data_IF_365259439254
#
_entry.id   IF_365259439254
#
_cell.length_a   1.000
_cell.length_b   1.000
_cell.length_c   1.000
_cell.angle_alpha   90.00
_cell.angle_beta   90.00
_cell.angle_gamma   90.00
#
_symmetry.space_group_name_H-M   'P 1'
#
loop_
_entity.id
_entity.type
_entity.pdbx_description
1 polymer ?
#
# COMPACT_ATOMS: atom_id res chain seq x y z
N UNK A 1 2.89 -3.24 23.71
CA UNK A 1 3.36 -3.69 22.23
C UNK A 1 2.59 -3.28 21.50
N UNK A 2 2.30 -2.82 20.42
CA UNK A 2 1.38 -3.03 19.44
C UNK A 2 2.29 -3.81 18.23
N UNK A 3 1.04 -5.02 18.26
CA UNK A 3 1.64 -5.77 16.79
C UNK A 3 1.12 -5.10 15.69
N UNK A 4 1.93 -4.85 14.59
CA UNK A 4 1.58 -4.60 13.10
C UNK A 4 1.12 -5.57 12.70
N UNK A 5 -0.53 -5.93 11.85
CA UNK A 5 -0.66 -6.83 10.76
C UNK A 5 0.12 -6.81 9.70
N UNK A 6 1.34 -7.27 9.37
CA UNK A 6 2.09 -7.15 8.17
C UNK A 6 1.98 -8.68 8.12
N UNK A 7 2.18 -8.55 6.74
CA UNK A 7 2.67 -10.04 5.61
C UNK A 7 3.42 -9.59 4.35
N UNK A 8 4.51 -9.99 4.95
CA UNK A 8 5.80 -9.90 4.14
C UNK A 8 6.02 -10.85 2.81
N UNK A 9 5.83 -10.13 1.91
CA UNK A 9 5.76 -10.61 0.40
C UNK A 9 7.34 -10.63 0.05
N UNK A 10 8.22 -9.78 0.37
CA UNK A 10 9.45 -9.64 -0.19
C UNK A 10 10.39 -8.87 1.09
N UNK A 11 11.47 -8.92 1.03
CA UNK A 11 12.55 -8.37 2.47
C UNK A 11 11.84 -6.76 2.96
N UNK A 12 11.65 -6.22 1.71
CA UNK A 12 11.57 -4.60 1.66
C UNK A 12 10.15 -4.23 1.28
N UNK A 13 8.97 -5.28 1.14
CA UNK A 13 7.70 -5.13 0.87
C UNK A 13 6.71 -5.83 1.42
N UNK A 14 5.65 -4.98 2.48
CA UNK A 14 4.78 -6.12 2.74
C UNK A 14 3.48 -5.36 2.30
N UNK A 15 2.39 -6.47 2.58
CA UNK A 15 0.97 -5.66 2.75
C UNK A 15 0.45 -5.61 3.89
N UNK A 16 -0.88 -5.37 4.28
CA UNK A 16 -1.37 -5.37 5.51
C UNK A 16 -3.23 -4.97 5.05
N UNK A 17 -3.58 -5.11 6.19
CA UNK A 17 -5.40 -4.82 6.08
C UNK A 17 -5.46 -3.44 6.57
N UNK A 18 -6.46 -2.71 6.81
CA UNK A 18 -6.75 -1.48 6.98
C UNK A 18 -5.89 -1.08 8.21
N UNK A 19 -4.91 -0.04 7.57
CA UNK A 19 -3.63 0.54 9.00
C UNK A 19 -4.75 1.55 9.45
N UNK A 20 -4.55 2.44 10.60
CA UNK A 20 -4.62 3.05 11.64
C UNK A 20 -3.80 4.30 11.40
N UNK A 21 -4.13 5.58 11.59
CA UNK A 21 -3.41 6.87 11.87
C UNK A 21 -1.79 6.40 13.08
N UNK A 22 -2.53 5.52 14.27
CA UNK A 22 -1.66 5.88 15.66
C UNK A 22 -0.82 4.61 15.25
N UNK A 23 -1.01 3.47 14.47
CA UNK A 23 0.02 2.59 13.81
C UNK A 23 0.93 3.09 12.57
N UNK A 24 0.93 4.42 12.13
CA UNK A 24 1.91 4.90 11.54
C UNK A 24 3.45 5.04 11.89
N UNK A 25 3.08 5.16 13.25
CA UNK A 25 4.38 6.00 14.33
C UNK A 25 5.41 4.18 14.58
N UNK A 26 4.42 3.04 14.42
CA UNK A 26 4.81 1.66 14.60
C UNK A 26 5.83 1.16 13.23
N UNK A 27 5.24 1.98 12.28
CA UNK A 27 5.73 1.12 10.87
C UNK A 27 7.02 2.22 10.67
N UNK A 28 7.11 3.21 11.15
CA UNK A 28 8.20 3.91 10.41
C UNK A 28 9.37 3.34 12.13
N UNK A 29 8.86 2.99 13.33
CA UNK A 29 9.75 2.76 14.17
C UNK A 29 10.68 1.34 13.70
N UNK A 30 9.29 0.52 12.74
CA UNK A 30 9.96 -1.04 12.69
C UNK A 30 10.56 -0.52 11.42
N UNK A 31 10.75 0.40 10.93
CA UNK A 31 12.03 0.58 10.05
C UNK A 31 11.32 0.99 8.20
N UNK A 32 10.22 1.17 8.19
CA UNK A 32 9.36 1.31 6.90
C UNK A 32 9.94 2.92 6.84
N UNK A 33 9.56 3.16 5.62
CA UNK A 33 9.73 4.47 4.72
C UNK A 33 9.05 4.48 3.82
N UNK A 34 7.94 4.16 3.49
CA UNK A 34 6.51 4.24 2.65
C UNK A 34 5.39 3.42 2.86
N UNK A 35 4.40 4.24 2.49
CA UNK A 35 2.64 3.74 2.97
C UNK A 35 1.94 3.59 1.68
N UNK A 36 1.36 2.93 1.22
CA UNK A 36 0.47 3.11 -0.44
C UNK A 36 -0.58 2.49 0.39
N UNK A 37 -2.25 3.62 0.43
CA UNK A 37 -2.93 3.05 0.25
C UNK A 37 -4.13 2.72 -0.74
N UNK A 38 -4.56 1.52 -0.91
CA UNK A 38 -5.27 1.09 -2.05
C UNK A 38 -6.67 1.00 -1.91
N UNK A 39 -7.24 1.74 -0.77
CA UNK A 39 -8.55 1.62 -0.35
C UNK A 39 -9.36 2.87 -1.42
N UNK A 40 -10.26 2.89 -2.22
CA UNK A 40 -11.21 3.85 -2.91
C UNK A 40 -11.73 4.46 -1.43
N UNK A 41 -11.62 6.04 -2.06
CA UNK A 41 -12.23 6.92 -0.87
C UNK A 41 -13.54 7.03 -0.12
N UNK A 42 -14.18 6.27 -1.08
CA UNK A 42 -15.84 6.03 -0.38
C UNK A 42 -15.81 4.73 0.31
N UNK A 43 -15.35 3.68 0.38
CA UNK A 43 -15.39 2.75 1.39
C UNK A 43 -15.64 2.69 2.15
N UNK A 44 -16.60 2.28 2.55
CA UNK A 44 -16.56 2.13 4.57
C UNK A 44 -15.58 1.63 5.51
N UNK A 45 -15.69 2.30 6.62
CA UNK A 45 -14.87 1.86 7.91
C UNK A 45 -13.62 1.44 7.46
N UNK A 46 -13.33 3.00 6.95
CA UNK A 46 -11.85 3.21 7.18
C UNK A 46 -11.71 4.81 7.97
N UNK A 47 -10.37 5.15 8.45
CA UNK A 47 -10.20 6.69 9.06
C UNK A 47 -10.16 7.39 7.64
N UNK A 48 -10.66 8.55 8.39
CA UNK A 48 -10.62 9.47 7.01
C UNK A 48 -9.02 9.79 6.65
N UNK A 49 -9.23 9.51 4.81
CA UNK A 49 -7.60 9.91 3.96
C UNK A 49 -6.68 10.88 5.00
N UNK A 50 -7.32 12.05 5.13
CA UNK A 50 -6.80 13.16 5.62
C UNK A 50 -6.10 12.80 6.66
N UNK A 51 -6.11 11.92 7.88
CA UNK A 51 -5.76 11.49 9.14
C UNK A 51 -4.77 10.21 8.77
N UNK A 52 -4.55 9.57 7.92
CA UNK A 52 -3.78 8.80 7.46
C UNK A 52 -2.24 9.86 7.14
N UNK A 53 -2.47 10.48 5.94
CA UNK A 53 -1.71 11.37 5.38
C UNK A 53 -0.86 12.07 6.93
N UNK A 54 -1.65 12.84 6.97
CA UNK A 54 -1.35 13.31 8.35
C UNK A 54 -0.44 12.84 9.17
N UNK A 55 -1.02 11.44 9.99
CA UNK A 55 0.16 10.52 10.61
C UNK A 55 1.16 10.01 10.02
N UNK A 56 1.25 9.96 8.60
CA UNK A 56 2.50 9.38 8.00
C UNK A 56 3.15 10.75 8.39
N UNK A 57 2.90 11.39 7.25
CA UNK A 57 3.71 12.56 7.27
C UNK A 57 4.36 13.12 9.00
N UNK A 58 3.94 13.36 9.79
CA UNK A 58 4.48 13.65 10.80
C UNK A 58 5.34 12.25 11.37
N UNK A 59 4.97 11.01 10.67
CA UNK A 59 6.38 9.51 11.26
C UNK A 59 7.47 9.51 9.61
N UNK A 60 7.24 10.82 9.09
CA UNK A 60 8.59 10.64 7.44
C UNK A 60 8.29 9.68 7.28
N UNK A 61 7.20 9.20 6.58
CA UNK A 61 7.05 8.35 6.08
C UNK A 61 6.28 8.73 4.76
N UNK A 62 6.63 8.68 2.88
CA UNK A 62 6.00 8.52 2.19
C UNK A 62 4.53 8.06 2.00
N UNK A 63 3.47 8.90 2.14
CA UNK A 63 2.34 8.75 1.87
C UNK A 63 1.51 8.59 0.53
N UNK A 64 1.27 7.42 0.15
CA UNK A 64 0.03 7.71 -1.61
C UNK A 64 -0.93 6.87 -1.33
N UNK A 65 -1.94 7.76 -1.83
CA UNK A 65 -2.90 6.96 -2.02
C UNK A 65 -3.57 6.81 -3.33
N UNK A 66 -3.36 5.57 -4.03
CA UNK A 66 -3.33 4.61 -5.40
C UNK A 66 -4.96 3.60 -4.66
N UNK A 67 -6.11 4.36 -5.55
CA UNK A 67 -7.21 3.48 -4.93
C UNK A 67 -7.67 2.88 -6.22
N UNK A 68 -7.90 1.53 -5.98
CA UNK A 68 -7.94 0.54 -7.19
C UNK A 68 -9.31 -0.18 -6.79
N UNK A 69 -10.16 -0.71 -7.87
CA UNK A 69 -11.55 -1.42 -7.16
C UNK A 69 -11.31 -2.77 -7.14
N UNK A 70 -11.67 -3.23 -5.92
CA UNK A 70 -11.45 -4.41 -5.35
C UNK A 70 -11.93 -5.27 -6.09
N UNK A 71 -13.08 -5.06 -7.05
CA UNK A 71 -14.08 -6.15 -7.72
C UNK A 71 -12.88 -6.00 -9.32
N UNK A 72 -12.17 -4.93 -9.42
CA UNK A 72 -11.87 -4.85 -10.81
C UNK A 72 -10.67 -3.98 -10.95
N UNK A 73 -9.30 -5.18 -11.02
CA UNK A 73 -8.25 -4.62 -11.23
C UNK A 73 -7.56 -4.18 -12.61
N UNK A 74 -7.44 -3.15 -12.58
CA UNK A 74 -7.04 -3.17 -14.14
C UNK A 74 -5.58 -3.34 -14.55
N UNK A 75 -5.25 -3.21 -15.62
CA UNK A 75 -3.49 -3.57 -16.38
C UNK A 75 -2.85 -1.70 -15.83
N UNK A 76 -3.60 -0.48 -16.12
CA UNK A 76 -3.22 0.52 -15.91
C UNK A 76 -3.35 0.72 -14.44
N UNK A 77 -3.92 -0.14 -13.35
CA UNK A 77 -3.81 0.16 -12.09
C UNK A 77 -2.44 -1.02 -11.60
N UNK A 78 -2.34 -1.98 -12.41
CA UNK A 78 -0.60 -2.62 -12.55
C UNK A 78 0.44 -2.17 -12.31
N UNK A 79 0.01 -1.20 -14.06
CA UNK A 79 1.57 -0.12 -14.08
C UNK A 79 1.42 1.13 -13.17
N UNK A 80 0.35 1.61 -12.64
CA UNK A 80 0.72 2.71 -12.10
C UNK A 80 1.27 2.01 -10.26
N UNK A 81 1.01 0.82 -10.32
CA UNK A 81 1.51 0.34 -9.11
C UNK A 81 2.79 -0.22 -9.01
N UNK A 82 3.64 -0.41 -10.21
CA UNK A 82 4.88 -0.96 -10.34
C UNK A 82 5.03 0.20 -10.33
N UNK A 83 5.06 1.08 -11.27
CA UNK A 83 5.50 2.57 -10.86
C UNK A 83 6.11 3.35 -9.96
N UNK A 84 5.18 3.04 -8.85
CA UNK A 84 5.09 3.37 -7.84
C UNK A 84 5.76 3.23 -6.83
N UNK A 85 6.05 1.52 -6.70
CA UNK A 85 6.73 0.69 -5.77
C UNK A 85 8.35 0.96 -6.17
N UNK A 86 8.79 1.00 -7.50
CA UNK A 86 9.92 1.48 -8.37
C UNK A 86 10.63 2.86 -7.13
N UNK A 87 9.67 3.49 -7.08
CA UNK A 87 10.70 4.65 -7.05
C UNK A 87 10.13 5.31 -5.55
N UNK A 88 9.13 4.49 -4.74
CA UNK A 88 9.35 5.14 -3.48
C UNK A 88 10.20 4.61 -2.36
N UNK A 89 10.89 5.44 -1.30
CA UNK A 89 11.82 4.81 -0.74
C UNK A 89 10.85 3.34 -0.05
N UNK A 90 12.19 2.38 0.28
CA UNK A 90 11.85 0.94 1.24
C UNK A 90 12.65 0.78 2.10
N UNK A 91 11.58 0.52 2.85
CA UNK A 91 10.99 -0.43 3.08
C UNK A 91 9.21 -0.19 2.64
N UNK A 92 8.72 -0.73 1.73
CA UNK A 92 7.18 0.05 1.89
C UNK A 92 6.17 -1.09 2.25
N UNK A 93 4.92 -0.73 3.01
CA UNK A 93 3.74 -1.01 3.32
C UNK A 93 2.68 -0.65 2.18
N UNK A 94 2.11 -1.82 1.46
CA UNK A 94 0.75 -1.27 0.58
C UNK A 94 -0.75 -2.00 1.84
N UNK A 95 -1.76 -0.83 2.12
CA UNK A 95 -2.58 -1.36 2.12
C UNK A 95 -3.86 -1.49 2.14
N UNK A 96 -4.93 -2.53 1.82
CA UNK A 96 -6.39 -2.56 1.75
C UNK A 96 -7.33 -2.38 2.74
N UNK A 97 -8.45 -3.01 2.78
CA UNK A 97 -9.14 -3.25 3.45
C UNK A 97 -9.05 -4.75 4.19
N UNK A 98 -8.08 -5.94 3.35
CA UNK A 98 -7.85 -7.35 3.95
C UNK A 98 -6.42 -7.44 3.84
N UNK A 99 -5.86 -6.64 2.67
CA UNK A 99 -4.73 -7.08 2.10
C UNK A 99 -4.28 -7.70 1.09
N UNK A 100 -5.67 -8.19 0.72
CA UNK A 100 -5.85 -8.86 -0.98
C UNK A 100 -5.39 -8.23 -1.77
N UNK A 101 -6.09 -7.02 -2.05
CA UNK A 101 -6.33 -5.97 -3.02
C UNK A 101 -4.50 -6.03 -3.35
N UNK A 102 -3.88 -5.23 -2.24
CA UNK A 102 -2.25 -4.82 -2.15
C UNK A 102 -1.64 -6.30 -3.05
N UNK A 103 -2.03 -7.52 -2.26
CA UNK A 103 -1.18 -8.92 -2.74
C UNK A 103 -1.28 -8.79 -4.24
N UNK A 104 -2.64 -8.70 -4.53
CA UNK A 104 -2.87 -9.23 -6.10
C UNK A 104 -2.20 -8.19 -6.98
N UNK A 105 -2.04 -6.68 -6.34
CA UNK A 105 -1.36 -5.59 -7.59
C UNK A 105 0.13 -6.22 -7.22
N UNK A 106 0.84 -6.61 -6.21
CA UNK A 106 2.12 -6.70 -6.19
C UNK A 106 2.41 -8.11 -6.91
N UNK A 107 1.90 -9.54 -6.63
CA UNK A 107 1.92 -10.07 -7.70
C UNK A 107 1.43 -10.29 -9.15
N UNK A 108 0.75 -9.53 -9.54
CA UNK A 108 0.46 -8.69 -11.10
C UNK A 108 2.05 -8.32 -11.41
N UNK A 109 2.46 -7.10 -10.75
CA UNK A 109 3.68 -6.76 -10.82
C UNK A 109 4.94 -7.95 -11.15
N UNK A 110 4.91 -8.74 -10.27
CA UNK A 110 6.45 -9.53 -10.32
C UNK A 110 5.73 -10.60 -11.35
N UNK A 111 4.82 -11.19 -12.18
CA UNK A 111 4.77 -11.91 -13.10
C UNK A 111 4.77 -11.06 -14.64
N UNK A 112 4.76 -9.54 -14.27
CA UNK A 112 4.89 -8.75 -15.43
C UNK A 112 3.90 -8.67 -16.55
N UNK A 113 2.26 -8.34 -15.79
CA UNK A 113 1.53 -8.61 -16.48
C UNK A 113 0.94 -7.10 -17.07
N UNK A 114 1.60 -6.11 -16.76
CA UNK A 114 1.81 -4.95 -16.92
C UNK A 114 2.65 -4.51 -18.69
N UNK A 115 3.14 -5.36 -18.63
CA UNK A 115 4.76 -5.21 -19.68
C UNK A 115 4.33 -6.15 -20.62
N UNK A 116 3.64 -7.03 -20.53
CA UNK A 116 2.89 -8.02 -21.37
C UNK A 116 1.74 -7.18 -22.23
N UNK A 117 0.59 -6.51 -21.17
CA UNK A 117 -0.16 -5.84 -21.68
C UNK A 117 0.28 -4.61 -22.84
N UNK A 118 1.36 -4.29 -22.52
CA UNK A 118 2.10 -3.02 -23.57
C UNK A 118 2.47 -3.26 -24.70
N UNK A 119 2.58 -4.40 -25.35
CA UNK A 119 3.42 -4.75 -26.67
C UNK A 119 1.49 -4.97 -27.89
#
# INVERSE_FOLDING_TARGET
MSHLPLNYLAPDFAVAPQLTPDQMRGLAASGFRSVVNNRLAQESGQPPEGELREAATASNLAYVHLPVHPARITIEDVARFAELIEHLPRPIVAFCRSGSRSGLLYQAVMQGVHLRAAR
#
